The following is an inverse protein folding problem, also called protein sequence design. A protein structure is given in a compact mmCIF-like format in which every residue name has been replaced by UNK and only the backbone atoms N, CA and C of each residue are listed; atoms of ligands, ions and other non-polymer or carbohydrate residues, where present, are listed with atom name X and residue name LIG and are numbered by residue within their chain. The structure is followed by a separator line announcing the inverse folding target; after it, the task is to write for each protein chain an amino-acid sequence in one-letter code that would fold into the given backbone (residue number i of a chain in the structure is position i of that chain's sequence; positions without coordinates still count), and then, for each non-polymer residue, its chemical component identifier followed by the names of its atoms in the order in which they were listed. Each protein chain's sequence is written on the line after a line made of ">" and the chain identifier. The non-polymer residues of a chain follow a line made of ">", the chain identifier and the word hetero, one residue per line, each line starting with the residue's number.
data_IF_846696203055
#
_entry.id   IF_846696203055
#
_cell.length_a   1.000
_cell.length_b   1.000
_cell.length_c   1.000
_cell.angle_alpha   90.00
_cell.angle_beta   90.00
_cell.angle_gamma   90.00
#
_symmetry.space_group_name_H-M   'P 1'
#
loop_
_entity.id
_entity.type
_entity.pdbx_description
1 polymer ?
#
# COMPACT_ATOMS: atom_id res chain seq x y z
N UNK A 1 -11.23 9.39 35.95
CA UNK A 1 -12.89 9.35 37.06
C UNK A 1 -13.74 8.59 36.15
N UNK A 2 -14.50 7.98 36.83
CA UNK A 2 -16.16 6.98 36.66
C UNK A 2 -16.33 8.19 35.58
N UNK A 3 -17.01 9.63 36.09
CA UNK A 3 -17.18 10.23 35.26
C UNK A 3 -17.04 11.14 34.09
N UNK A 4 -15.76 11.31 33.73
CA UNK A 4 -15.46 11.55 32.42
C UNK A 4 -15.12 10.07 31.65
N UNK A 5 -15.46 9.11 32.21
CA UNK A 5 -15.51 7.79 31.55
C UNK A 5 -16.94 7.67 30.54
N UNK A 6 -17.87 7.59 31.52
CA UNK A 6 -19.08 7.72 31.14
C UNK A 6 -19.45 8.64 30.04
N UNK A 7 -19.10 10.00 30.66
CA UNK A 7 -18.84 10.95 29.36
C UNK A 7 -18.62 10.95 28.13
N UNK A 8 -17.12 10.13 28.10
CA UNK A 8 -16.72 9.71 26.57
C UNK A 8 -17.60 8.83 26.07
N UNK A 9 -18.16 7.61 26.89
CA UNK A 9 -19.05 6.31 26.26
C UNK A 9 -20.48 7.29 26.04
N UNK A 10 -20.78 8.49 26.43
CA UNK A 10 -22.08 8.92 26.07
C UNK A 10 -23.31 7.90 27.23
N UNK A 11 -22.82 7.88 28.12
CA UNK A 11 -23.33 6.83 29.23
C UNK A 11 -23.70 7.95 30.58
N UNK A 12 -25.16 7.43 30.91
CA UNK A 12 -25.07 7.77 32.99
C UNK A 12 -23.76 7.25 33.65
N UNK A 13 -23.16 8.29 34.15
CA UNK A 13 -22.60 7.59 35.47
C UNK A 13 -22.68 6.31 36.17
N UNK A 14 -24.66 6.57 36.64
CA UNK A 14 -24.67 5.16 37.14
C UNK A 14 -24.81 3.78 35.89
N UNK A 15 -25.27 3.92 35.29
CA UNK A 15 -25.26 2.89 34.09
C UNK A 15 -23.86 2.26 34.16
N UNK A 16 -22.63 3.17 34.05
CA UNK A 16 -21.63 2.75 33.59
C UNK A 16 -21.17 2.07 35.07
N UNK A 17 -21.38 2.34 36.40
CA UNK A 17 -21.02 2.10 37.78
C UNK A 17 -21.65 0.54 37.66
N UNK A 18 -22.97 0.62 37.23
CA UNK A 18 -23.91 -1.03 37.26
C UNK A 18 -23.40 -2.12 36.15
N UNK A 19 -22.80 -1.34 34.90
CA UNK A 19 -22.06 -2.32 34.14
C UNK A 19 -20.71 -2.93 34.77
N UNK A 20 -19.69 -2.24 35.43
CA UNK A 20 -18.49 -2.08 35.70
C UNK A 20 -19.22 -3.35 36.97
N UNK A 21 -20.07 -3.45 38.10
CA UNK A 21 -20.23 -4.23 39.12
C UNK A 21 -20.85 -5.85 38.69
N UNK A 22 -21.46 -5.63 37.30
CA UNK A 22 -22.15 -6.46 36.67
C UNK A 22 -20.76 -7.35 36.03
N UNK A 23 -19.99 -7.02 35.78
CA UNK A 23 -19.08 -7.45 34.92
C UNK A 23 -18.05 -8.13 36.19
N UNK A 24 -17.47 -7.22 37.26
CA UNK A 24 -17.06 -8.18 38.26
C UNK A 24 -17.52 -9.24 38.91
N UNK A 25 -19.23 -9.36 38.85
CA UNK A 25 -20.25 -10.52 39.52
C UNK A 25 -19.90 -11.28 38.37
N UNK A 26 -19.86 -11.24 37.16
CA UNK A 26 -19.21 -12.37 36.07
C UNK A 26 -18.42 -12.92 36.45
N UNK A 27 -17.13 -12.38 36.01
CA UNK A 27 -15.97 -12.43 36.30
C UNK A 27 -15.34 -13.34 37.81
N UNK A 28 -16.44 -13.37 38.79
CA UNK A 28 -16.51 -13.49 40.00
C UNK A 28 -15.41 -12.97 40.71
N UNK A 29 -14.28 -11.66 40.51
CA UNK A 29 -13.50 -11.56 41.19
C UNK A 29 -13.67 -9.63 41.01
N UNK A 30 -12.97 -9.03 42.05
CA UNK A 30 -12.63 -7.41 41.58
C UNK A 30 -11.87 -6.99 40.55
N UNK A 31 -12.03 -6.12 39.86
CA UNK A 31 -11.38 -5.41 38.86
C UNK A 31 -10.77 -4.45 39.60
N UNK A 32 -11.50 -3.53 40.11
CA UNK A 32 -11.06 -2.45 40.52
C UNK A 32 -10.74 -2.18 42.09
N UNK A 33 -9.64 -0.73 42.02
CA UNK A 33 -9.64 -0.32 43.40
C UNK A 33 -10.37 0.80 43.67
N UNK A 34 -11.61 1.07 44.63
CA UNK A 34 -12.34 1.71 44.95
C UNK A 34 -11.75 2.86 45.85
N UNK A 35 -11.44 4.15 45.92
CA UNK A 35 -11.21 5.13 47.05
C UNK A 35 -11.92 5.95 46.73
N UNK A 36 -12.46 7.11 47.75
CA UNK A 36 -13.62 8.22 47.51
C UNK A 36 -13.79 8.79 46.65
N UNK A 37 -12.75 9.49 45.60
CA UNK A 37 -12.72 10.00 44.24
C UNK A 37 -11.86 9.53 43.39
N UNK A 38 -11.56 8.35 43.46
CA UNK A 38 -10.54 7.82 42.30
C UNK A 38 -11.13 5.77 42.26
N UNK A 39 -10.75 5.48 41.06
CA UNK A 39 -11.28 4.07 40.85
C UNK A 39 -9.77 3.75 39.79
N UNK A 40 -9.06 2.51 39.96
CA UNK A 40 -8.41 2.16 39.42
C UNK A 40 -8.12 0.66 39.11
N UNK A 41 -7.75 -0.16 38.03
CA UNK A 41 -7.45 -1.03 37.72
C UNK A 41 -6.38 -1.97 38.92
N UNK A 42 -6.91 -2.82 39.46
CA UNK A 42 -6.18 -3.99 39.90
C UNK A 42 -5.38 -4.88 39.00
N UNK A 43 -5.06 -5.35 39.67
CA UNK A 43 -4.45 -6.61 38.67
C UNK A 43 -5.46 -7.41 37.75
N UNK A 44 -6.27 -7.95 38.23
CA UNK A 44 -7.12 -8.91 37.68
C UNK A 44 -7.64 -8.27 36.50
N UNK A 45 -7.99 -6.43 37.17
CA UNK A 45 -8.21 -5.53 36.26
C UNK A 45 -7.44 -5.25 35.01
N UNK A 46 -6.30 -4.99 34.88
CA UNK A 46 -5.52 -4.81 33.86
C UNK A 46 -5.36 -6.19 32.99
N UNK A 47 -5.28 -7.28 33.72
CA UNK A 47 -5.60 -8.63 32.53
C UNK A 47 -6.79 -8.63 31.97
N UNK A 48 -8.37 -8.14 32.82
CA UNK A 48 -9.18 -7.93 31.86
C UNK A 48 -9.26 -7.04 30.90
N UNK A 49 -8.98 -5.81 31.21
CA UNK A 49 -8.83 -4.88 29.82
C UNK A 49 -7.86 -5.16 29.00
N UNK A 50 -6.54 -6.28 29.40
CA UNK A 50 -6.19 -6.57 28.03
C UNK A 50 -7.20 -7.51 27.37
N UNK A 51 -7.51 -8.17 28.04
CA UNK A 51 -8.61 -9.40 27.28
C UNK A 51 -9.47 -9.09 26.65
N UNK A 52 -10.38 -8.06 27.07
CA UNK A 52 -11.32 -7.14 26.48
C UNK A 52 -11.24 -6.40 25.16
N UNK A 53 -9.61 -5.90 25.20
CA UNK A 53 -9.07 -5.16 23.89
C UNK A 53 -9.37 -6.49 22.83
N UNK A 54 -8.33 -7.19 23.31
CA UNK A 54 -8.14 -8.62 21.74
C UNK A 54 -9.46 -8.53 21.92
N UNK A 55 -10.71 -9.00 22.85
CA UNK A 55 -12.05 -9.55 22.05
C UNK A 55 -12.51 -7.96 20.87
N UNK A 56 -12.53 -6.94 21.59
CA UNK A 56 -13.19 -5.78 20.51
C UNK A 56 -12.40 -5.84 19.38
N UNK A 57 -11.03 -5.94 19.41
CA UNK A 57 -9.90 -6.29 17.57
C UNK A 57 -10.81 -7.07 17.26
N UNK A 58 -11.41 -8.36 17.78
CA UNK A 58 -11.83 -9.46 16.65
C UNK A 58 -12.99 -8.86 16.37
N UNK A 59 -13.47 -8.70 17.19
CA UNK A 59 -15.11 -8.26 16.62
C UNK A 59 -14.90 -6.99 15.63
N UNK A 60 -14.15 -6.16 15.84
CA UNK A 60 -13.85 -5.40 14.71
C UNK A 60 -13.70 -5.76 13.15
N UNK A 61 -12.48 -6.74 13.64
CA UNK A 61 -12.08 -7.62 12.26
C UNK A 61 -13.12 -8.75 11.53
N UNK A 62 -14.00 -9.25 12.67
CA UNK A 62 -14.54 -9.78 11.85
C UNK A 62 -15.68 -8.51 11.17
N UNK A 63 -16.06 -7.79 11.69
CA UNK A 63 -17.43 -6.61 10.71
C UNK A 63 -16.36 -6.79 9.99
N UNK A 64 -14.98 -6.03 9.73
CA UNK A 64 -14.05 -5.79 8.34
C UNK A 64 -14.52 -6.60 7.32
N UNK A 65 -13.74 -7.93 7.60
CA UNK A 65 -13.98 -9.35 6.63
C UNK A 65 -15.59 -9.26 6.69
N UNK A 66 -16.78 -9.28 6.95
CA UNK A 66 -17.89 -9.60 6.41
C UNK A 66 -18.46 -7.89 5.47
N UNK A 67 -17.81 -7.08 5.51
CA UNK A 67 -17.77 -6.26 4.79
C UNK A 67 -17.04 -5.99 3.51
N UNK A 68 -15.96 -6.53 3.73
CA UNK A 68 -14.82 -7.03 2.52
C UNK A 68 -15.50 -8.62 1.47
N UNK A 69 -15.91 -9.47 2.42
CA UNK A 69 -16.62 -10.37 1.66
C UNK A 69 -17.93 -9.82 1.08
N UNK A 70 -18.74 -8.89 1.44
CA UNK A 70 -20.01 -8.13 0.34
C UNK A 70 -19.55 -7.63 -0.93
N UNK A 71 -18.72 -6.39 -0.23
CA UNK A 71 -17.66 -6.22 -1.54
C UNK A 71 -17.24 -7.16 -2.53
N UNK A 72 -16.46 -7.96 -2.11
CA UNK A 72 -15.83 -9.11 -3.22
C UNK A 72 -16.47 -9.73 -3.87
N UNK A 73 -17.90 -9.79 -3.58
CA UNK A 73 -18.38 -10.11 -4.57
C UNK A 73 -19.17 -9.47 -6.13
N UNK A 74 -18.82 -8.38 -5.77
CA UNK A 74 -19.19 -7.32 -6.83
C UNK A 74 -18.25 -6.29 -7.49
N UNK A 75 -16.85 -6.65 -6.72
CA UNK A 75 -15.68 -5.70 -7.27
C UNK A 75 -14.25 -6.46 -6.77
N UNK A 76 -13.46 -6.42 -7.90
CA UNK A 76 -12.13 -6.64 -7.65
C UNK A 76 -11.37 -5.66 -7.25
N UNK A 77 -10.77 -5.57 -5.71
CA UNK A 77 -9.74 -4.65 -5.55
C UNK A 77 -8.60 -4.83 -5.98
N UNK A 78 -7.81 -4.46 -6.84
CA UNK A 78 -6.96 -4.27 -6.87
C UNK A 78 -5.77 -3.72 -6.12
N UNK A 79 -4.26 -3.88 -5.37
CA UNK A 79 -3.49 -3.44 -4.67
C UNK A 79 -2.06 -3.39 -5.62
N UNK A 80 -1.93 -2.09 -5.43
CA UNK A 80 -0.08 -2.56 -6.01
C UNK A 80 0.78 -1.55 -5.31
N UNK A 81 2.17 -1.57 -4.90
CA UNK A 81 3.28 -1.26 -4.72
C UNK A 81 3.71 -0.18 -5.50
N UNK A 82 3.19 0.02 -7.06
CA UNK A 82 4.00 0.58 -8.44
C UNK A 82 2.73 1.32 -9.03
N UNK A 83 3.18 2.68 -9.80
CA UNK A 83 2.06 2.65 -10.84
C UNK A 83 1.51 1.77 -11.96
N UNK A 84 2.88 0.95 -12.47
CA UNK A 84 2.83 0.77 -13.86
C UNK A 84 1.45 -0.16 -13.75
N UNK A 85 1.25 -1.02 -12.55
CA UNK A 85 0.47 -2.03 -12.88
C UNK A 85 -1.04 -1.83 -12.36
N UNK A 86 -1.08 -0.47 -11.77
CA UNK A 86 -2.19 0.16 -11.89
C UNK A 86 -3.02 0.61 -13.19
N UNK A 87 -2.08 0.78 -14.44
CA UNK A 87 -2.31 1.09 -15.52
C UNK A 87 -2.51 -0.16 -16.34
N UNK A 88 -2.14 -1.10 -16.48
CA UNK A 88 -2.23 -2.20 -16.87
C UNK A 88 -3.44 -3.04 -16.92
N UNK A 89 -3.19 -3.54 -15.42
CA UNK A 89 -4.16 -4.93 -14.97
C UNK A 89 -5.43 -4.30 -14.90
N UNK A 90 -5.88 -2.84 -14.65
CA UNK A 90 -7.58 -2.57 -14.93
C UNK A 90 -8.22 -2.83 -16.15
N UNK A 91 -7.82 -2.60 -17.07
CA UNK A 91 -8.00 -2.90 -18.28
C UNK A 91 -8.59 -4.55 -18.65
N UNK A 92 -7.62 -5.10 -18.29
CA UNK A 92 -7.59 -6.50 -18.67
C UNK A 92 -9.13 -7.21 -17.44
N UNK A 93 -8.70 -7.01 -16.70
CA UNK A 93 -9.69 -7.43 -15.39
C UNK A 93 -11.26 -6.64 -16.16
N UNK A 94 -11.11 -5.99 -16.37
CA UNK A 94 -12.35 -5.26 -16.76
C UNK A 94 -12.94 -6.31 -18.00
N UNK A 95 -12.46 -6.37 -18.98
CA UNK A 95 -12.62 -7.36 -20.32
C UNK A 95 -12.57 -8.73 -19.68
N UNK A 96 -11.96 -9.35 -18.48
CA UNK A 96 -12.41 -10.62 -18.49
C UNK A 96 -13.65 -10.94 -17.69
N UNK A 97 -13.91 -9.78 -16.87
CA UNK A 97 -14.77 -9.79 -15.56
C UNK A 97 -15.71 -8.58 -15.96
N UNK A 98 -16.66 -8.54 -16.99
CA UNK A 98 -17.57 -7.36 -17.32
C UNK A 98 -18.83 -7.18 -16.03
N UNK A 99 -19.23 -8.25 -15.57
CA UNK A 99 -19.93 -7.93 -14.08
C UNK A 99 -19.43 -7.51 -13.04
N UNK A 100 -18.19 -7.10 -13.43
CA UNK A 100 -17.40 -7.00 -12.05
C UNK A 100 -16.97 -5.20 -11.96
N UNK A 101 -17.15 -4.66 -10.37
CA UNK A 101 -16.33 -3.11 -10.59
C UNK A 101 -15.62 -3.60 -10.19
N UNK A 102 -14.14 -3.10 -11.33
CA UNK A 102 -13.06 -3.38 -10.75
C UNK A 102 -12.40 -1.26 -10.62
N UNK A 103 -11.54 -1.86 -9.12
CA UNK A 103 -10.77 -1.12 -8.55
C UNK A 103 -9.45 -1.00 -8.07
N UNK A 104 -8.76 0.03 -7.90
CA UNK A 104 -7.69 -0.85 -7.70
C UNK A 104 -6.48 0.80 -7.10
N UNK A 105 -5.86 0.79 -6.16
CA UNK A 105 -5.20 1.55 -5.44
C UNK A 105 -3.41 1.11 -5.28
N UNK A 106 -2.83 2.35 -5.03
CA UNK A 106 -1.26 2.22 -4.64
C UNK A 106 -1.07 2.35 -2.77
N UNK A 107 -0.97 1.33 -2.39
CA UNK A 107 0.11 0.79 -0.82
C UNK A 107 1.00 0.58 -0.35
N UNK A 108 1.73 0.26 0.51
CA UNK A 108 3.07 0.20 0.60
C UNK A 108 2.42 -1.17 1.07
N UNK A 109 4.21 -2.08 0.74
CA UNK A 109 3.72 -3.66 0.66
C UNK A 109 3.22 -4.18 1.70
N UNK A 110 3.75 -3.75 3.05
CA UNK A 110 3.03 -4.63 3.80
C UNK A 110 1.25 -4.31 4.90
N UNK A 111 0.90 -3.13 3.97
CA UNK A 111 -0.79 -3.24 4.02
C UNK A 111 -1.42 -3.68 2.88
N UNK A 112 -0.19 -4.02 1.61
CA UNK A 112 -1.31 -4.82 0.60
C UNK A 112 -0.67 -6.39 1.15
N UNK A 113 -0.04 -6.58 1.48
CA UNK A 113 0.33 -8.06 2.09
C UNK A 113 -0.80 -8.50 2.98
N UNK A 114 -1.22 -7.56 4.23
CA UNK A 114 -2.08 -7.87 4.88
C UNK A 114 -3.30 -7.98 4.78
N UNK A 115 -3.56 -6.38 3.76
CA UNK A 115 -5.23 -6.56 2.84
C UNK A 115 -4.97 -7.67 2.17
N UNK A 116 -4.46 -8.39 1.44
CA UNK A 116 -4.56 -9.45 1.30
C UNK A 116 -5.03 -10.91 1.73
N UNK A 117 -4.17 -11.31 2.81
CA UNK A 117 -4.65 -11.77 4.28
C UNK A 117 -5.77 -11.61 4.86
N UNK A 118 -6.39 -10.51 4.87
CA UNK A 118 -7.62 -9.74 5.17
C UNK A 118 -8.80 -10.18 3.94
N UNK A 119 -8.83 -10.84 3.05
CA UNK A 119 -9.97 -10.86 1.81
C UNK A 119 -10.50 -9.16 1.81
N UNK A 120 -9.60 -8.32 1.30
CA UNK A 120 -9.64 -7.09 1.09
C UNK A 120 -9.25 -6.69 -0.35
N UNK A 121 -8.07 -7.48 -0.42
CA UNK A 121 -7.49 -6.87 -1.88
C UNK A 121 -7.71 -8.53 -2.39
N UNK A 122 -8.23 -8.52 -3.49
CA UNK A 122 -8.35 -9.99 -4.60
C UNK A 122 -7.23 -10.17 -5.17
N UNK A 123 -6.30 -9.30 -5.31
CA UNK A 123 -5.16 -9.15 -6.15
C UNK A 123 -4.34 -8.19 -6.04
N UNK A 124 -2.93 -8.19 -5.78
CA UNK A 124 -2.10 -7.68 -4.69
C UNK A 124 -0.66 -7.23 -6.07
N UNK A 125 0.18 -6.44 -6.09
CA UNK A 125 1.56 -6.74 -6.90
C UNK A 125 2.05 -6.23 -6.08
N UNK A 126 3.59 -7.11 -5.68
CA UNK A 126 4.06 -6.91 -4.95
C UNK A 126 5.80 -6.42 -5.49
N UNK A 127 6.86 -6.33 -5.20
CA UNK A 127 8.67 -5.84 -6.29
C UNK A 127 9.55 -7.28 -5.75
N UNK A 128 8.55 -8.29 -5.04
CA UNK A 128 8.87 -9.42 -4.65
C UNK A 128 8.60 -10.71 -4.43
N UNK A 129 8.70 -11.97 -4.56
CA UNK A 129 8.29 -12.79 -4.37
C UNK A 129 7.59 -13.08 -2.55
N UNK A 130 6.58 -13.60 -2.60
CA UNK A 130 6.08 -13.88 -1.57
C UNK A 130 5.75 -15.27 -1.40
N UNK A 131 6.51 -16.71 -0.73
CA UNK A 131 6.02 -17.78 -0.14
C UNK A 131 5.35 -18.25 0.89
N UNK A 132 4.77 -18.09 0.98
CA UNK A 132 3.01 -18.28 1.60
C UNK A 132 1.90 -19.32 1.98
N UNK A 133 1.84 -20.67 2.58
CA UNK A 133 0.67 -21.11 2.05
C UNK A 133 -0.66 -20.66 2.23
N UNK A 134 -1.26 -20.94 1.10
CA UNK A 134 -2.82 -20.07 0.87
C UNK A 134 -2.70 -19.04 -0.08
N UNK A 135 -1.44 -18.60 -0.56
CA UNK A 135 -1.05 -17.41 -1.44
C UNK A 135 -0.98 -18.14 -2.66
N UNK A 136 -0.74 -17.84 -3.64
CA UNK A 136 -0.60 -17.58 -4.98
C UNK A 136 0.26 -16.81 -5.84
N UNK A 137 1.75 -17.08 -5.47
CA UNK A 137 2.51 -15.69 -6.39
C UNK A 137 3.23 -15.88 -7.52
N UNK A 138 2.83 -15.53 -8.60
CA UNK A 138 2.96 -15.55 -10.05
C UNK A 138 4.02 -14.26 -10.51
N UNK A 139 5.05 -14.65 -11.19
CA UNK A 139 5.74 -13.08 -12.02
C UNK A 139 5.25 -12.32 -12.62
N UNK A 140 5.02 -11.26 -12.95
CA UNK A 140 4.33 -10.51 -13.55
C UNK A 140 4.53 -9.80 -14.84
N UNK A 141 5.28 -9.19 -14.36
CA UNK A 141 6.57 -8.33 -15.47
C UNK A 141 7.79 -7.71 -15.19
N UNK A 142 8.74 -7.37 -15.52
CA UNK A 142 9.40 -6.27 -15.19
C UNK A 142 9.20 -5.06 -15.45
N UNK A 143 10.02 -3.78 -15.07
CA UNK A 143 10.07 -2.78 -14.60
C UNK A 143 11.58 -2.14 -14.78
N UNK A 144 12.07 -1.31 -15.78
CA UNK A 144 13.43 -0.72 -15.57
C UNK A 144 13.54 0.85 -15.44
N UNK A 145 14.19 1.36 -14.83
CA UNK A 145 14.21 2.62 -14.25
C UNK A 145 14.95 3.44 -15.15
N UNK A 146 15.07 4.48 -15.30
CA UNK A 146 15.90 5.43 -16.70
C UNK A 146 15.97 6.51 -15.76
N UNK A 147 17.18 7.42 -16.43
CA UNK A 147 17.33 9.20 -16.54
C UNK A 147 16.73 9.41 -17.85
N UNK A 148 15.89 10.21 -17.40
CA UNK A 148 15.87 11.14 -18.50
C UNK A 148 16.19 12.65 -18.63
N UNK A 149 17.41 13.24 -19.85
CA UNK A 149 17.66 14.01 -19.24
C UNK A 149 17.65 15.02 -20.48
N UNK A 150 17.79 16.07 -20.25
CA UNK A 150 17.94 16.87 -21.61
C UNK A 150 19.08 16.92 -22.09
N UNK A 151 19.18 17.03 -23.74
CA UNK A 151 20.32 16.80 -24.43
C UNK A 151 21.74 17.27 -24.11
N UNK A 152 21.69 18.69 -23.43
CA UNK A 152 22.47 19.64 -23.03
C UNK A 152 23.07 18.81 -21.63
N UNK A 153 22.40 18.01 -20.65
CA UNK A 153 23.20 17.40 -19.89
C UNK A 153 24.39 16.89 -19.97
N UNK A 154 25.60 17.24 -19.20
CA UNK A 154 26.95 16.44 -19.40
C UNK A 154 26.95 14.91 -19.28
N UNK A 155 25.99 14.06 -18.71
CA UNK A 155 25.95 12.96 -18.89
C UNK A 155 25.41 12.24 -19.53
N UNK A 156 24.70 13.10 -20.45
CA UNK A 156 22.77 12.45 -21.59
C UNK A 156 23.83 11.50 -22.48
N UNK A 157 25.36 11.32 -23.07
CA UNK A 157 25.67 10.86 -23.40
C UNK A 157 26.54 9.41 -23.01
N UNK A 158 26.02 9.21 -21.76
CA UNK A 158 26.28 7.86 -21.03
C UNK A 158 25.48 6.56 -21.17
N UNK A 159 25.96 5.68 -21.94
CA UNK A 159 25.22 4.58 -22.25
C UNK A 159 24.99 3.46 -20.77
N UNK A 160 24.88 4.27 -19.72
CA UNK A 160 24.29 3.63 -18.08
C UNK A 160 25.06 4.43 -17.10
N UNK A 161 23.69 5.19 -15.97
CA UNK A 161 24.24 5.72 -14.97
C UNK A 161 23.82 5.17 -13.78
N UNK A 162 24.75 5.22 -12.64
CA UNK A 162 24.03 4.77 -11.52
C UNK A 162 23.44 6.07 -11.11
N UNK A 163 22.45 5.52 -9.95
CA UNK A 163 21.30 6.46 -8.86
C UNK A 163 22.61 7.75 -8.52
N UNK A 164 23.84 7.19 -8.08
CA UNK A 164 24.52 8.09 -7.60
C UNK A 164 25.19 9.28 -8.55
N UNK A 165 25.52 9.28 -9.32
CA UNK A 165 25.93 10.16 -10.49
C UNK A 165 25.14 10.90 -10.63
N UNK A 166 23.95 11.08 -10.41
CA UNK A 166 22.88 12.20 -10.46
C UNK A 166 23.10 12.89 -9.00
N UNK A 167 23.32 12.00 -8.08
CA UNK A 167 22.79 12.41 -6.67
C UNK A 167 23.31 14.35 -6.03
N UNK A 168 22.33 14.84 -5.68
CA UNK A 168 22.93 16.18 -5.08
C UNK A 168 22.54 17.10 -6.61
N UNK A 169 22.03 16.81 -7.55
CA UNK A 169 21.36 17.80 -8.41
C UNK A 169 19.84 17.64 -8.35
N UNK A 170 19.21 19.01 -8.44
CA UNK A 170 17.81 19.26 -9.25
C UNK A 170 17.58 18.09 -9.61
N UNK A 171 16.12 17.26 -9.54
CA UNK A 171 15.23 16.55 -10.42
C UNK A 171 13.91 16.96 -10.14
N UNK A 172 13.29 16.68 -11.09
CA UNK A 172 11.62 16.82 -10.89
C UNK A 172 11.04 15.48 -10.78
N UNK A 173 10.53 15.42 -9.64
CA UNK A 173 9.69 14.34 -9.39
C UNK A 173 8.03 14.05 -9.76
N UNK A 174 7.52 13.00 -10.52
CA UNK A 174 6.07 12.45 -9.82
C UNK A 174 5.88 12.12 -8.88
N UNK A 175 4.56 12.69 -8.09
CA UNK A 175 3.95 12.24 -6.25
C UNK A 175 3.64 11.14 -6.98
N UNK A 176 3.40 10.41 -6.30
CA UNK A 176 2.57 8.31 -6.46
C UNK A 176 3.43 7.72 -6.94
N UNK A 177 4.63 7.60 -6.63
CA UNK A 177 5.67 6.77 -6.92
C UNK A 177 5.63 5.60 -6.18
N UNK A 178 4.93 5.13 -5.24
CA UNK A 178 5.11 4.17 -4.87
C UNK A 178 6.21 3.33 -3.70
N UNK A 179 6.86 2.24 -3.91
CA UNK A 179 7.81 1.96 -3.57
C UNK A 179 9.07 2.62 -4.03
N UNK A 180 9.23 3.31 -5.14
CA UNK A 180 9.90 3.95 -5.99
C UNK A 180 10.71 5.40 -5.65
N UNK A 181 10.13 5.56 -4.66
CA UNK A 181 9.79 7.26 -3.64
C UNK A 181 11.16 6.17 -2.36
N UNK A 182 10.88 5.78 -1.73
CA UNK A 182 11.99 5.27 -0.96
C UNK A 182 13.24 4.70 -1.73
N UNK A 183 13.30 4.40 -2.37
CA UNK A 183 14.83 4.04 -3.14
C UNK A 183 15.21 4.67 -3.54
N UNK A 184 14.82 6.16 -4.14
CA UNK A 184 15.04 7.06 -4.74
C UNK A 184 15.72 8.10 -3.40
N UNK A 185 15.03 8.46 -2.48
CA UNK A 185 15.58 8.70 -0.78
C UNK A 185 17.03 8.35 -0.39
N UNK A 186 16.66 6.86 -0.65
CA UNK A 186 17.89 6.47 0.03
C UNK A 186 19.02 6.28 -1.01
N UNK A 187 18.95 6.58 -2.20
CA UNK A 187 20.09 5.95 -3.10
C UNK A 187 20.31 7.81 -3.77
N UNK A 188 19.76 8.68 -3.66
CA UNK A 188 20.08 9.79 -4.04
C UNK A 188 19.27 10.84 -2.35
N UNK A 189 20.44 10.54 -1.38
CA UNK A 189 19.80 11.35 -0.53
C UNK A 189 20.28 12.79 -0.35
N UNK A 190 21.23 13.63 -1.11
CA UNK A 190 21.46 15.01 -1.70
C UNK A 190 21.03 15.28 -2.50
N UNK A 191 19.96 14.66 -3.35
CA UNK A 191 19.00 15.00 -4.34
C UNK A 191 18.19 16.17 -4.02
N UNK A 192 17.95 17.52 -4.55
CA UNK A 192 16.83 17.86 -4.33
C UNK A 192 15.94 17.40 -5.16
N UNK A 193 15.12 16.66 -4.80
CA UNK A 193 13.47 16.56 -5.64
C UNK A 193 12.34 17.64 -5.46
N UNK A 194 12.01 17.79 -6.99
CA UNK A 194 10.85 18.99 -6.99
C UNK A 194 9.81 18.35 -7.23
N UNK A 195 8.75 17.88 -6.23
CA UNK A 195 7.36 17.19 -6.40
C UNK A 195 6.44 18.15 -7.27
N UNK A 196 5.94 17.09 -8.21
CA UNK A 196 4.81 17.78 -8.79
C UNK A 196 3.21 16.79 -8.86
N UNK A 197 2.73 17.21 -9.20
CA UNK A 197 1.18 16.23 -9.98
C UNK A 197 1.02 16.73 -11.30
N UNK A 198 0.75 15.41 -11.77
CA UNK A 198 0.93 14.71 -13.40
C UNK A 198 0.56 16.07 -13.94
N UNK A 199 -0.27 16.80 -14.44
CA UNK A 199 -0.26 17.50 -15.03
C UNK A 199 0.82 18.68 -15.04
N UNK A 200 0.92 19.34 -13.74
CA UNK A 200 2.36 20.45 -13.39
C UNK A 200 3.71 19.45 -13.75
N UNK A 201 3.75 18.26 -14.06
CA UNK A 201 4.92 16.89 -14.13
C UNK A 201 5.04 17.64 -15.61
N UNK A 202 4.21 16.96 -16.38
CA UNK A 202 4.01 17.28 -17.55
C UNK A 202 4.25 18.14 -18.47
N UNK A 203 3.86 19.05 -18.12
CA UNK A 203 4.37 20.69 -18.26
C UNK A 203 5.24 21.17 -18.23
N UNK A 204 6.27 21.29 -16.52
CA UNK A 204 7.85 21.17 -16.73
C UNK A 204 8.06 20.09 -17.23
N UNK A 205 8.33 18.90 -17.46
CA UNK A 205 9.17 18.21 -18.34
C UNK A 205 9.27 18.91 -19.50
N UNK A 206 8.42 19.31 -20.29
CA UNK A 206 8.55 20.22 -21.66
C UNK A 206 9.12 21.22 -21.40
N UNK A 207 9.17 22.20 -20.66
CA UNK A 207 9.47 23.52 -20.53
C UNK A 207 11.29 23.60 -19.79
N UNK A 208 11.25 23.09 -18.93
CA UNK A 208 12.27 22.34 -18.29
C UNK A 208 13.52 21.34 -18.51
N UNK A 209 15.03 22.07 -18.08
CA UNK A 209 15.88 21.20 -18.37
C UNK A 209 16.41 20.26 -17.28
N UNK A 210 15.62 20.29 -16.08
CA UNK A 210 15.86 18.94 -14.96
C UNK A 210 15.67 17.73 -15.58
N UNK A 211 16.31 17.20 -15.05
CA UNK A 211 16.22 15.72 -14.85
C UNK A 211 15.72 14.82 -14.52
N UNK A 212 14.90 14.30 -15.09
CA UNK A 212 13.60 13.54 -14.36
C UNK A 212 13.80 11.68 -14.66
N UNK A 213 13.38 11.02 -13.79
CA UNK A 213 13.08 9.71 -14.00
C UNK A 213 11.67 9.29 -14.81
N UNK A 214 11.85 8.14 -15.79
CA UNK A 214 11.34 7.42 -16.62
C UNK A 214 11.34 5.90 -16.25
N UNK A 215 10.39 5.09 -16.82
CA UNK A 215 10.63 3.80 -16.97
C UNK A 215 10.14 3.27 -18.50
N UNK A 216 10.89 1.81 -18.81
CA UNK A 216 10.30 1.33 -20.11
C UNK A 216 8.75 1.24 -20.00
N UNK A 217 8.23 0.89 -19.25
CA UNK A 217 6.76 0.46 -19.02
C UNK A 217 5.91 2.21 -19.55
N UNK A 218 6.81 3.16 -19.06
CA UNK A 218 6.16 4.57 -19.51
C UNK A 218 6.46 5.18 -20.51
N UNK A 219 7.85 4.59 -21.14
CA UNK A 219 7.98 4.48 -22.58
C UNK A 219 7.89 4.54 -23.47
N UNK A 220 7.20 3.09 -23.54
CA UNK A 220 6.36 2.25 -24.52
C UNK A 220 4.66 3.16 -24.28
N UNK A 221 4.37 3.36 -23.72
CA UNK A 221 2.56 3.61 -23.16
C UNK A 221 2.89 5.44 -23.75
N UNK A 222 3.71 6.09 -23.27
CA UNK A 222 3.45 7.78 -23.57
C UNK A 222 4.58 8.36 -24.41
N UNK A 223 5.52 6.96 -24.96
CA UNK A 223 6.62 7.63 -26.18
C UNK A 223 7.65 8.41 -25.21
N UNK A 224 8.75 8.16 -25.97
CA UNK A 224 10.05 8.99 -25.53
C UNK A 224 9.33 10.63 -25.12
N UNK A 225 9.95 11.13 -24.11
CA UNK A 225 9.51 12.86 -23.99
C UNK A 225 10.33 13.75 -24.86
N UNK A 226 9.90 14.67 -25.52
CA UNK A 226 10.61 15.79 -26.79
C UNK A 226 11.89 15.99 -26.19
N UNK A 227 12.74 15.69 -26.83
CA UNK A 227 14.17 16.65 -26.82
C UNK A 227 14.78 16.10 -25.30
N UNK A 228 14.14 14.76 -25.14
CA UNK A 228 15.28 14.46 -23.80
C UNK A 228 15.93 13.22 -24.41
N UNK A 229 17.18 12.47 -23.69
CA UNK A 229 18.07 11.41 -24.15
C UNK A 229 17.72 10.38 -22.54
N UNK A 230 17.22 9.12 -22.84
CA UNK A 230 16.73 8.09 -21.92
C UNK A 230 18.00 7.07 -21.43
N UNK A 231 18.74 7.26 -20.47
CA UNK A 231 19.98 6.59 -20.01
C UNK A 231 19.69 5.45 -18.60
N UNK A 232 19.52 4.49 -19.42
CA UNK A 232 19.23 3.74 -18.14
C UNK A 232 19.47 3.21 -17.28
N UNK A 233 19.22 3.06 -15.52
CA UNK A 233 19.63 2.64 -14.43
C UNK A 233 20.60 1.84 -14.37
N UNK A 234 21.91 1.51 -13.65
CA UNK A 234 22.43 0.22 -13.44
C UNK A 234 22.26 -0.02 -12.43
N UNK A 235 22.12 0.59 -10.92
CA UNK A 235 21.29 -0.26 -10.04
C UNK A 235 20.73 -1.06 -10.40
N UNK A 236 21.06 -2.48 -9.38
CA UNK A 236 19.99 -3.56 -9.56
C UNK A 236 18.63 -3.30 -9.10
N UNK A 237 18.29 -2.48 -7.71
CA UNK A 237 17.20 -2.14 -7.58
C UNK A 237 16.54 -1.27 -8.33
N UNK A 238 17.09 -0.59 -9.15
CA UNK A 238 16.37 0.28 -10.47
C UNK A 238 15.78 -0.82 -11.30
N UNK A 239 15.89 -2.29 -11.11
CA UNK A 239 15.19 -2.90 -12.54
C UNK A 239 14.23 -3.93 -11.45
N UNK A 240 13.17 -4.20 -11.58
CA UNK A 240 12.31 -4.12 -10.49
C UNK A 240 11.69 -6.02 -11.32
N UNK A 241 11.62 -6.70 -10.58
CA UNK A 241 10.41 -7.46 -10.65
C UNK A 241 8.92 -8.24 -10.02
N UNK A 242 8.17 -7.69 -10.95
CA UNK A 242 6.64 -7.79 -9.87
C UNK A 242 6.02 -8.78 -9.92
N UNK A 243 5.53 -9.09 -8.92
CA UNK A 243 4.51 -10.46 -8.56
C UNK A 243 3.40 -9.93 -8.70
N UNK A 244 2.33 -10.58 -9.02
CA UNK A 244 0.98 -11.30 -8.79
C UNK A 244 1.04 -11.81 -7.73
N UNK A 245 0.00 -11.32 -6.22
CA UNK A 245 -0.45 -12.27 -5.31
C UNK A 245 -2.04 -12.28 -5.10
N UNK A 246 -2.19 -13.86 -5.38
CA UNK A 246 -3.87 -13.62 -5.07
C UNK A 246 -3.91 -15.23 -3.95
N UNK A 247 -5.36 -15.00 -3.64
CA UNK A 247 -5.52 -16.37 -2.48
C UNK A 247 -6.20 -17.03 -3.73
N UNK A 248 -5.78 -18.38 -3.24
CA UNK A 248 -6.28 -19.32 -5.02
C UNK A 248 -7.64 -20.16 -4.57
N UNK A 249 -8.56 -19.88 -3.13
CA UNK A 249 -9.70 -20.27 -2.99
C UNK A 249 -10.49 -18.77 -2.68
N UNK A 250 -9.45 -17.61 -2.86
CA UNK A 250 -10.17 -16.35 -3.06
C UNK A 250 -11.97 -16.53 -3.83
N UNK A 251 -12.72 -15.86 -3.28
CA UNK A 251 -14.36 -16.09 -4.24
C UNK A 251 -13.91 -15.41 -5.38
N UNK A 252 -13.31 -14.88 -5.98
CA UNK A 252 -13.01 -15.00 -6.98
C UNK A 252 -12.42 -15.21 -7.91
N UNK A 253 -13.06 -15.98 -8.89
CA UNK A 253 -12.22 -16.94 -9.61
C UNK A 253 -11.36 -16.13 -10.43
N UNK A 254 -10.20 -15.57 -10.14
CA UNK A 254 -9.33 -15.14 -11.63
C UNK A 254 -7.99 -16.13 -11.68
N UNK A 255 -8.57 -16.55 -12.09
CA UNK A 255 -8.04 -17.95 -12.84
C UNK A 255 -7.65 -17.60 -14.63
N UNK A 256 -8.55 -17.11 -14.49
CA UNK A 256 -8.74 -16.64 -16.24
C UNK A 256 -7.78 -15.68 -16.67
N UNK A 257 -7.92 -13.73 -15.44
CA UNK A 257 -6.21 -13.09 -15.11
C UNK A 257 -5.12 -13.65 -14.99
N UNK A 258 -4.82 -14.56 -14.23
CA UNK A 258 -3.59 -15.24 -14.14
C UNK A 258 -3.10 -16.40 -14.98
N UNK A 259 -3.92 -16.76 -15.88
CA UNK A 259 -3.28 -17.20 -17.42
C UNK A 259 -3.13 -16.65 -18.03
N UNK A 260 -3.32 -14.84 -17.93
CA UNK A 260 -2.44 -14.31 -19.07
C UNK A 260 -1.13 -13.51 -18.61
N UNK A 261 -0.71 -14.10 -17.42
CA UNK A 261 0.39 -13.38 -17.02
C UNK A 261 1.49 -14.68 -17.68
N UNK A 262 2.71 -14.14 -17.70
CA UNK A 262 3.78 -14.85 -18.32
C UNK A 262 3.87 -16.24 -17.53
N UNK A 263 4.01 -17.05 -17.94
CA UNK A 263 4.46 -18.19 -17.69
C UNK A 263 5.56 -18.43 -16.78
N UNK A 264 6.40 -19.11 -15.68
CA UNK A 264 7.78 -18.74 -14.85
C UNK A 264 8.43 -19.44 -15.55
#
# INVERSE_FOLDING_TARGET
>A
TLSGAAERLHLSQPALSRSMQRLEAELQVPLFHRQKNKIEFNENGRMAAECARQVVQECQDMVRRVQAFDRSRRTILLGSCAPVPLWEIPPVLSSLYPDRTISSEMRENDVLLQGLRDDVYQLIILPYPVEEPGISCVKYGEEHLYFSLPPAHPLSGSTGLYMRDLNGETMLLRNRLGFWWELTLRKMPDTRFLEQEDMAFDELVRSSALPIFTTDAALDREGAPLNRVNVPILDREANVTYYCLSQPHGRNDLRAFLKTLPNP
#
